data_IF_028179202576
#
_entry.id   IF_028179202576
#
_cell.length_a   1.000
_cell.length_b   1.000
_cell.length_c   1.000
_cell.angle_alpha   90.00
_cell.angle_beta   90.00
_cell.angle_gamma   90.00
#
_symmetry.space_group_name_H-M   'P 1'
#
loop_
_entity.id
_entity.type
_entity.pdbx_description
1 polymer ?
#
# COMPACT_ATOMS: atom_id res chain seq x y z
N UNK A 1 -25.99 23.80 9.01
CA UNK A 1 -24.64 23.69 9.92
C UNK A 1 -24.43 22.36 10.52
N UNK A 2 -24.23 21.37 9.78
CA UNK A 2 -24.19 20.22 10.14
C UNK A 2 -23.17 19.61 11.20
N UNK A 3 -22.85 19.40 12.25
CA UNK A 3 -21.48 19.14 13.36
C UNK A 3 -21.53 17.50 12.64
N UNK A 4 -20.51 17.44 11.81
CA UNK A 4 -20.00 15.74 11.00
C UNK A 4 -20.17 14.98 12.74
N UNK A 5 -20.93 14.28 12.82
CA UNK A 5 -21.58 12.95 13.69
C UNK A 5 -20.57 12.57 14.20
N UNK A 6 -19.17 12.31 13.40
CA UNK A 6 -18.20 10.83 13.91
C UNK A 6 -16.87 11.92 14.04
N UNK A 7 -16.98 13.57 13.81
CA UNK A 7 -15.92 14.52 14.54
C UNK A 7 -14.62 13.95 13.20
N UNK A 8 -14.81 13.82 11.99
CA UNK A 8 -14.35 13.38 11.00
C UNK A 8 -12.87 14.61 10.38
N UNK A 9 -13.62 15.80 10.48
CA UNK A 9 -13.24 17.00 9.70
C UNK A 9 -11.79 17.57 9.57
N UNK A 10 -10.83 17.19 10.99
CA UNK A 10 -9.58 16.86 10.92
C UNK A 10 -9.15 15.95 10.71
N UNK A 11 -9.53 14.54 10.70
CA UNK A 11 -8.74 13.19 10.67
C UNK A 11 -8.47 13.16 8.76
N UNK A 12 -9.91 13.93 8.01
CA UNK A 12 -9.72 13.72 6.47
C UNK A 12 -8.99 14.52 6.49
N UNK A 13 -8.78 15.97 6.43
CA UNK A 13 -8.20 17.14 5.92
C UNK A 13 -6.41 16.45 6.74
N UNK A 14 -5.90 15.96 7.64
CA UNK A 14 -4.55 15.47 8.01
C UNK A 14 -4.39 14.31 6.47
N UNK A 15 -5.29 13.69 6.27
CA UNK A 15 -5.26 12.45 5.00
C UNK A 15 -4.81 12.61 3.93
N UNK A 16 -5.88 14.24 3.51
CA UNK A 16 -5.83 14.81 2.09
C UNK A 16 -4.37 15.09 1.96
N UNK A 17 -3.95 16.04 3.05
CA UNK A 17 -3.10 16.53 3.17
C UNK A 17 -1.56 15.40 2.86
N UNK A 18 -1.86 14.76 3.67
CA UNK A 18 -0.83 13.34 3.62
C UNK A 18 -0.82 13.13 2.05
N UNK A 19 -1.58 12.74 1.71
CA UNK A 19 -2.02 12.36 0.18
C UNK A 19 -1.42 13.14 -0.43
N UNK A 20 -1.82 14.61 -0.58
CA UNK A 20 -1.32 15.67 -1.84
C UNK A 20 0.41 16.03 -1.75
N UNK A 21 0.66 15.96 0.00
CA UNK A 21 1.83 16.42 0.38
C UNK A 21 3.34 15.64 -0.55
N UNK A 22 3.10 14.32 -0.59
CA UNK A 22 4.07 13.28 -1.48
C UNK A 22 4.41 13.82 -2.70
N UNK A 23 2.87 13.70 -3.46
CA UNK A 23 2.48 13.87 -5.08
C UNK A 23 3.62 15.16 -5.46
N UNK A 24 2.83 16.30 -4.61
CA UNK A 24 3.25 17.34 -5.12
C UNK A 24 4.95 17.32 -4.97
N UNK A 25 5.68 17.49 -4.25
CA UNK A 25 6.86 17.07 -3.31
C UNK A 25 7.47 16.54 -4.84
N UNK A 26 7.26 14.84 -5.10
CA UNK A 26 7.73 14.04 -6.24
C UNK A 26 7.52 15.10 -7.52
N UNK A 27 6.67 15.45 -8.12
CA UNK A 27 6.35 16.42 -9.43
C UNK A 27 7.05 17.38 -9.33
N UNK A 28 7.25 18.42 -8.24
CA UNK A 28 8.05 19.54 -8.19
C UNK A 28 9.39 19.14 -8.74
N UNK A 29 9.84 18.29 -8.03
CA UNK A 29 10.99 17.91 -8.07
C UNK A 29 11.14 16.87 -9.78
N UNK A 30 10.24 16.77 -10.80
CA UNK A 30 10.28 15.95 -11.78
C UNK A 30 10.43 14.86 -11.58
N UNK A 31 9.82 13.69 -10.92
CA UNK A 31 10.51 12.55 -10.37
C UNK A 31 9.51 11.44 -11.05
N UNK A 32 8.14 12.27 -10.65
CA UNK A 32 7.00 11.28 -11.24
C UNK A 32 6.26 11.76 -12.24
N UNK A 33 5.48 11.16 -13.21
CA UNK A 33 4.49 11.93 -14.21
C UNK A 33 3.43 11.75 -13.19
N UNK A 34 3.19 13.23 -14.29
CA UNK A 34 1.46 14.30 -14.57
C UNK A 34 0.35 13.22 -14.03
N UNK A 35 0.27 12.03 -14.14
CA UNK A 35 -0.58 10.98 -13.96
C UNK A 35 -0.59 10.74 -12.87
N UNK A 36 0.31 11.22 -11.73
CA UNK A 36 0.40 10.81 -10.42
C UNK A 36 -0.53 11.83 -9.57
N UNK A 37 -0.28 13.29 -10.17
CA UNK A 37 -0.68 14.05 -9.11
C UNK A 37 -2.06 14.29 -9.58
N UNK A 38 -2.56 13.68 -10.83
CA UNK A 38 -4.38 14.50 -11.06
C UNK A 38 -4.86 12.69 -10.07
N UNK A 39 -4.19 11.91 -9.67
CA UNK A 39 -4.87 11.17 -8.71
C UNK A 39 -5.52 11.71 -7.62
N UNK A 40 -5.09 12.89 -7.44
CA UNK A 40 -5.52 13.36 -5.96
C UNK A 40 -6.73 13.81 -5.95
N UNK A 41 -7.04 14.41 -7.36
CA UNK A 41 -8.71 14.45 -7.61
C UNK A 41 -9.61 13.16 -7.41
N UNK A 42 -8.88 12.06 -7.70
CA UNK A 42 -9.78 11.20 -8.31
C UNK A 42 -9.89 10.50 -6.61
N UNK A 43 -8.86 10.63 -6.34
CA UNK A 43 -9.11 9.78 -4.72
C UNK A 43 -9.69 10.57 -3.95
N UNK A 44 -9.91 11.61 -3.67
CA UNK A 44 -10.45 13.09 -2.32
C UNK A 44 -11.85 11.95 -2.86
N UNK A 45 -12.42 12.96 -4.20
CA UNK A 45 -13.46 12.88 -4.55
C UNK A 45 -14.43 11.38 -3.91
N UNK A 46 -13.90 9.94 -4.17
CA UNK A 46 -14.65 8.91 -3.77
C UNK A 46 -14.32 8.45 -2.54
N UNK A 47 -13.40 9.60 -1.47
CA UNK A 47 -13.22 9.32 -0.21
C UNK A 47 -14.36 10.45 0.40
N UNK A 48 -14.62 11.55 -0.86
CA UNK A 48 -15.59 12.47 0.24
C UNK A 48 -17.20 11.94 0.01
N UNK A 49 -16.96 11.21 -1.16
CA UNK A 49 -18.57 10.81 -1.85
C UNK A 49 -18.60 9.87 -0.59
N UNK A 50 -18.22 8.57 -0.48
CA UNK A 50 -18.29 7.62 0.58
C UNK A 50 -18.54 8.35 2.51
N UNK A 51 -17.94 9.02 2.52
CA UNK A 51 -18.55 9.74 4.27
C UNK A 51 -19.56 10.47 3.66
N UNK A 52 -19.93 11.19 2.62
CA UNK A 52 -21.66 11.63 2.17
C UNK A 52 -22.36 10.76 2.68
N UNK A 53 -22.12 9.74 1.31
CA UNK A 53 -23.01 8.46 1.61
C UNK A 53 -23.29 7.88 3.31
N UNK A 54 -22.51 7.18 4.13
CA UNK A 54 -22.59 7.32 5.14
C UNK A 54 -23.36 8.41 5.91
N UNK A 55 -23.08 9.50 5.92
CA UNK A 55 -23.25 10.28 6.87
C UNK A 55 -24.98 10.79 6.65
N UNK A 56 -25.35 10.48 4.76
CA UNK A 56 -26.85 10.52 4.41
C UNK A 56 -27.77 9.67 5.28
N UNK A 57 -26.97 8.11 5.32
CA UNK A 57 -27.84 6.92 5.41
C UNK A 57 -27.59 6.61 7.25
N UNK A 58 -26.56 7.24 7.62
CA UNK A 58 -26.81 6.99 9.29
C UNK A 58 -28.05 8.41 9.71
N UNK A 59 -28.09 9.22 9.59
CA UNK A 59 -28.84 10.54 9.47
C UNK A 59 -30.88 9.99 8.75
N UNK A 60 -30.84 9.24 7.71
CA UNK A 60 -32.15 9.07 7.58
C UNK A 60 -32.25 7.65 8.35
N UNK A 61 -31.35 6.54 8.63
CA UNK A 61 -31.72 5.61 9.73
C UNK A 61 -32.09 5.91 11.42
N UNK A 62 -31.36 6.81 12.09
CA UNK A 62 -31.80 7.97 12.92
C UNK A 62 -32.87 8.10 13.12
N UNK A 63 -33.35 8.97 11.94
CA UNK A 63 -34.88 9.61 11.53
C UNK A 63 -35.80 8.19 11.51
N UNK A 64 -35.89 7.27 10.93
CA UNK A 64 -36.58 5.88 11.42
C UNK A 64 -36.41 5.74 9.68
N UNK A 65 -36.12 6.35 9.05
CA UNK A 65 -36.62 6.54 7.41
C UNK A 65 -35.02 5.75 6.49
N UNK A 66 -35.59 4.99 5.51
CA UNK A 66 -35.04 3.87 4.47
C UNK A 66 -34.45 4.77 3.84
N UNK A 67 -32.81 4.35 3.47
CA UNK A 67 -32.12 4.68 2.44
C UNK A 67 -32.48 4.16 1.14
N UNK A 68 -32.26 5.02 0.35
CA UNK A 68 -33.11 4.73 -1.73
C UNK A 68 -32.51 3.54 -1.75
N UNK A 69 -31.28 2.83 -1.28
CA UNK A 69 -30.61 1.60 -1.72
C UNK A 69 -31.28 0.13 -0.79
N UNK A 70 -32.02 0.73 0.51
CA UNK A 70 -32.48 -0.30 1.10
C UNK A 70 -33.45 -1.16 0.48
N UNK A 71 -33.59 -2.57 0.66
CA UNK A 71 -34.81 -3.34 -0.54
C UNK A 71 -35.01 -4.39 0.52
N UNK A 72 -34.62 -4.65 1.87
CA UNK A 72 -35.33 -5.33 2.51
C UNK A 72 -37.04 -5.42 3.07
N UNK A 73 -37.43 -5.82 3.90
CA UNK A 73 -38.86 -5.85 4.63
C UNK A 73 -38.62 -4.13 5.43
N UNK A 74 -39.54 -3.54 4.64
CA UNK A 74 -39.99 -2.16 5.28
C UNK A 74 -39.88 -2.08 6.34
N UNK A 75 -41.46 -3.18 6.92
CA UNK A 75 -41.34 -3.42 8.78
C UNK A 75 -40.10 -3.82 9.59
N UNK A 76 -39.27 -3.78 9.39
CA UNK A 76 -37.76 -3.88 10.06
C UNK A 76 -37.32 -2.92 11.08
N UNK A 77 -37.12 -3.51 12.14
CA UNK A 77 -36.38 -2.60 12.94
C UNK A 77 -34.87 -1.30 12.06
N UNK A 78 -35.28 0.05 11.96
CA UNK A 78 -34.06 0.45 11.29
C UNK A 78 -32.99 0.63 12.09
N UNK A 79 -33.31 0.16 13.51
CA UNK A 79 -31.86 0.11 14.53
C UNK A 79 -31.01 -0.85 14.32
N UNK A 80 -31.65 -1.99 13.73
CA UNK A 80 -31.16 -3.19 13.70
C UNK A 80 -29.95 -3.14 12.31
N UNK A 81 -30.39 -2.24 11.32
CA UNK A 81 -29.74 -1.83 9.96
C UNK A 81 -28.92 -0.69 10.23
N UNK A 82 -29.17 0.21 11.02
CA UNK A 82 -28.38 1.23 11.99
C UNK A 82 -26.82 0.40 12.57
N UNK A 83 -27.20 -0.58 13.38
CA UNK A 83 -26.00 -1.38 14.03
C UNK A 83 -25.00 -1.84 12.72
N UNK A 84 -25.58 -2.66 11.84
CA UNK A 84 -25.42 -2.81 10.89
C UNK A 84 -24.13 -1.61 9.98
N UNK A 85 -24.80 -1.04 10.08
CA UNK A 85 -24.33 0.39 8.99
C UNK A 85 -22.87 0.66 9.94
N UNK A 86 -23.50 0.83 11.25
CA UNK A 86 -22.16 1.31 12.28
C UNK A 86 -20.74 0.35 12.17
N UNK A 87 -21.03 -1.11 12.04
CA UNK A 87 -20.32 -2.23 12.27
C UNK A 87 -19.54 -2.04 10.53
N UNK A 88 -20.17 -1.97 9.47
CA UNK A 88 -19.69 -1.30 7.81
C UNK A 88 -18.72 -0.26 8.29
N UNK A 89 -19.07 0.77 8.71
CA UNK A 89 -18.81 2.15 8.70
C UNK A 89 -17.87 2.41 9.49
N UNK A 90 -17.64 1.31 10.91
CA UNK A 90 -16.56 1.08 11.77
C UNK A 90 -14.87 1.10 11.08
N UNK A 91 -14.22 0.47 10.07
CA UNK A 91 -13.01 1.02 9.32
C UNK A 91 -13.09 1.78 8.46
N UNK A 92 -14.30 2.66 8.23
CA UNK A 92 -14.04 4.12 7.99
C UNK A 92 -13.96 4.99 8.94
N UNK A 93 -14.76 4.50 9.76
CA UNK A 93 -14.95 6.22 11.12
C UNK A 93 -13.43 5.77 12.05
N UNK A 94 -12.64 4.95 11.88
CA UNK A 94 -11.05 5.05 11.92
C UNK A 94 -10.28 5.30 11.21
N UNK A 95 -10.48 5.43 10.02
CA UNK A 95 -9.80 5.56 8.66
C UNK A 95 -8.76 4.64 8.47
N UNK A 96 -9.32 3.39 8.52
CA UNK A 96 -8.80 2.27 8.11
C UNK A 96 -9.30 1.74 6.82
N UNK A 97 -10.67 2.06 6.88
CA UNK A 97 -11.45 1.56 5.50
C UNK A 97 -11.46 2.07 4.48
N UNK A 98 -10.76 3.33 4.60
CA UNK A 98 -10.73 4.21 2.87
C UNK A 98 -9.68 2.40 1.74
N UNK A 99 -10.09 2.37 0.75
CA UNK A 99 -10.13 1.82 -0.31
C UNK A 99 -9.92 3.04 -1.36
N UNK A 100 -8.82 3.07 -2.39
CA UNK A 100 -9.35 4.42 -3.32
C UNK A 100 -9.14 3.28 -4.97
N UNK A 101 -10.07 3.38 -5.50
CA UNK A 101 -10.22 3.06 -6.58
C UNK A 101 -8.87 2.79 -7.71
N UNK A 102 -9.39 1.76 -8.77
CA UNK A 102 -7.84 1.40 -9.73
C UNK A 102 -7.80 3.01 -10.35
N UNK A 103 -6.63 2.85 -10.44
CA UNK A 103 -5.54 4.23 -10.63
C UNK A 103 -4.11 4.00 -11.11
N UNK A 104 -3.25 4.80 -11.99
CA UNK A 104 -1.70 4.58 -12.01
C UNK A 104 -1.26 4.16 -10.47
N UNK A 105 -1.69 4.85 -9.66
CA UNK A 105 -0.80 4.05 -8.00
C UNK A 105 -1.58 2.46 -7.59
N UNK A 106 -2.49 2.75 -7.67
CA UNK A 106 -3.23 1.64 -7.53
C UNK A 106 -3.62 0.39 -8.20
N UNK A 107 -2.60 -0.21 -8.71
CA UNK A 107 -2.48 -0.97 -10.49
C UNK A 107 -3.34 -2.54 -9.71
N UNK A 108 -4.00 -3.23 -10.28
CA UNK A 108 -4.23 -4.48 -10.34
C UNK A 108 -3.08 -5.49 -9.67
N UNK A 109 -3.62 -6.37 -8.83
CA UNK A 109 -2.75 -7.10 -8.33
C UNK A 109 -2.35 -8.14 -9.32
N UNK A 110 -1.19 -8.60 -9.53
CA UNK A 110 -1.00 -9.98 -10.27
C UNK A 110 -0.69 -11.44 -9.74
N UNK A 111 -0.91 -11.34 -7.80
CA UNK A 111 -1.30 -11.89 -7.26
C UNK A 111 -2.65 -11.89 -6.45
N UNK A 112 -2.77 -13.20 -5.74
CA UNK A 112 -4.15 -13.21 -4.60
C UNK A 112 -3.46 -13.06 -3.58
N UNK A 113 -3.67 -11.79 -3.62
CA UNK A 113 -3.68 -10.65 -2.07
C UNK A 113 -4.87 -10.44 -0.95
N UNK A 114 -4.87 -10.50 0.41
CA UNK A 114 -6.18 -10.29 1.24
C UNK A 114 -6.17 -9.03 1.16
N UNK A 115 -4.86 -7.97 0.56
CA UNK A 115 -5.24 -7.26 0.88
C UNK A 115 -5.35 -5.97 -0.58
N UNK A 116 -6.60 -5.01 -1.15
CA UNK A 116 -6.15 -4.78 -2.00
C UNK A 116 -5.84 -3.59 -2.28
N UNK A 117 -5.18 -3.60 -3.66
CA UNK A 117 -4.52 -2.40 -3.94
C UNK A 117 -5.74 -0.78 -3.53
N UNK A 118 -4.94 -0.01 -3.02
CA UNK A 118 -5.21 1.43 -2.93
C UNK A 118 -6.03 1.63 -1.22
N UNK A 119 -5.75 0.18 -0.63
CA UNK A 119 -5.98 0.07 0.57
C UNK A 119 -4.83 -0.02 1.67
N UNK A 120 -4.87 0.20 3.07
CA UNK A 120 -4.05 0.62 3.88
C UNK A 120 -3.03 -1.66 3.89
N UNK A 121 -1.97 -1.49 4.32
CA UNK A 121 -1.67 -2.55 4.61
C UNK A 121 -1.78 -3.28 5.68
N UNK A 122 -2.15 -4.13 6.51
CA UNK A 122 -2.28 -4.75 7.33
C UNK A 122 -0.87 -4.52 8.29
N UNK A 123 -1.03 -3.97 9.80
CA UNK A 123 -0.21 -3.91 10.87
C UNK A 123 0.82 -5.26 11.09
N UNK A 124 1.81 -5.34 11.22
CA UNK A 124 2.40 -6.83 11.25
C UNK A 124 3.60 -6.68 11.94
N UNK A 125 3.90 -7.36 13.00
CA UNK A 125 4.91 -7.68 13.74
C UNK A 125 6.37 -8.56 13.24
N UNK A 126 7.48 -7.84 12.87
CA UNK A 126 8.84 -8.39 12.20
C UNK A 126 9.58 -8.24 13.70
N UNK A 127 10.66 -8.96 13.13
CA UNK A 127 11.85 -8.83 14.06
C UNK A 127 13.51 -8.35 13.07
N UNK A 128 14.05 -7.58 13.95
CA UNK A 128 15.38 -7.32 13.47
C UNK A 128 16.35 -7.96 13.32
N UNK A 129 17.32 -7.93 12.26
CA UNK A 129 18.46 -9.24 12.63
C UNK A 129 19.58 -8.73 13.57
N UNK A 130 20.20 -10.04 13.83
CA UNK A 130 21.07 -10.24 15.49
C UNK A 130 20.41 -10.01 16.52
N UNK A 131 19.43 -8.88 16.73
CA UNK A 131 19.26 -8.09 17.81
C UNK A 131 17.70 -8.57 18.11
N UNK A 132 17.08 -9.77 17.44
CA UNK A 132 15.72 -10.19 17.52
C UNK A 132 14.55 -8.98 17.87
N UNK A 133 14.96 -7.75 18.02
CA UNK A 133 13.79 -6.47 18.25
C UNK A 133 13.29 -6.58 17.62
N UNK A 134 11.85 -6.58 18.35
CA UNK A 134 10.76 -6.49 17.39
C UNK A 134 10.23 -5.07 17.42
N UNK A 135 9.56 -5.01 15.68
CA UNK A 135 9.37 -3.44 15.27
C UNK A 135 8.34 -3.99 14.18
N UNK A 136 7.31 -2.78 14.23
CA UNK A 136 5.88 -3.03 13.30
C UNK A 136 6.39 -2.36 11.77
N UNK A 137 5.59 -2.87 10.72
CA UNK A 137 5.92 -2.32 9.60
C UNK A 137 5.45 -1.44 9.23
N UNK A 138 4.91 -0.29 10.13
CA UNK A 138 4.36 1.23 9.26
C UNK A 138 6.01 1.68 10.61
N UNK A 139 6.49 1.10 11.07
CA UNK A 139 7.41 1.40 11.72
C UNK A 139 8.75 2.00 11.19
N UNK A 140 8.63 1.11 10.22
CA UNK A 140 9.77 0.44 9.03
C UNK A 140 9.70 1.16 7.92
N UNK A 141 8.01 1.37 7.45
CA UNK A 141 7.86 2.18 6.52
C UNK A 141 7.47 3.46 6.21
N UNK A 142 8.08 4.39 7.24
CA UNK A 142 7.97 5.66 7.25
C UNK A 142 7.43 6.78 5.80
N UNK A 143 6.89 7.31 6.21
CA UNK A 143 6.75 8.41 4.94
C UNK A 143 7.90 9.30 4.99
N UNK A 144 8.92 9.03 3.61
CA UNK A 144 9.86 9.74 3.62
C UNK A 144 10.03 10.16 2.07
N UNK A 145 8.55 10.41 1.38
CA UNK A 145 7.68 10.61 -0.13
C UNK A 145 8.87 9.28 -0.39
N UNK A 146 8.96 7.86 -0.15
CA UNK A 146 9.49 7.37 -1.33
C UNK A 146 8.93 6.30 -1.22
N UNK A 147 8.48 5.40 -2.33
CA UNK A 147 8.22 4.19 -2.30
C UNK A 147 8.73 3.05 -1.41
N UNK A 148 7.92 2.05 -1.55
CA UNK A 148 8.85 0.69 -0.10
C UNK A 148 8.21 -0.85 -1.01
N UNK A 149 9.20 -1.05 -1.52
CA UNK A 149 8.71 -2.68 -2.00
C UNK A 149 9.59 -3.59 -1.27
N UNK A 150 8.23 -4.39 -0.78
CA UNK A 150 8.59 -4.92 0.36
C UNK A 150 8.68 -6.81 -0.25
N UNK A 151 9.59 -7.21 0.00
CA UNK A 151 10.00 -8.89 -0.99
C UNK A 151 9.92 -9.58 0.04
N UNK A 152 8.50 -10.32 0.22
CA UNK A 152 7.83 -11.37 1.08
C UNK A 152 8.54 -12.68 0.53
N UNK A 153 9.75 -13.00 1.28
CA UNK A 153 10.17 -14.19 0.35
C UNK A 153 9.25 -15.48 0.32
N UNK A 154 8.23 -15.83 1.15
CA UNK A 154 7.79 -16.83 1.85
C UNK A 154 8.63 -18.30 2.19
N UNK A 155 8.68 -19.39 1.69
CA UNK A 155 9.78 -20.67 1.78
C UNK A 155 10.83 -20.44 1.41
N UNK A 156 11.89 -20.27 1.67
CA UNK A 156 13.14 -19.13 0.68
C UNK A 156 13.90 -20.41 0.33
N UNK A 157 13.53 -21.90 0.28
CA UNK A 157 14.32 -22.85 -0.18
C UNK A 157 13.15 -23.42 -1.46
N UNK A 158 12.47 -22.94 -1.48
CA UNK A 158 11.44 -22.85 -2.47
C UNK A 158 11.48 -21.95 -3.55
N UNK A 159 11.55 -20.74 -2.98
CA UNK A 159 11.74 -19.33 -3.79
C UNK A 159 12.89 -18.73 -4.33
N UNK A 160 14.38 -19.58 -3.71
CA UNK A 160 15.67 -19.03 -4.38
C UNK A 160 15.82 -18.70 -5.41
N UNK A 161 15.47 -19.39 -6.84
CA UNK A 161 15.40 -19.75 -7.55
C UNK A 161 14.74 -18.07 -8.10
N UNK A 162 13.58 -17.94 -8.18
CA UNK A 162 13.07 -15.94 -8.27
C UNK A 162 13.70 -15.14 -7.64
N UNK A 163 14.10 -15.50 -6.46
CA UNK A 163 14.25 -14.08 -5.87
C UNK A 163 16.15 -13.98 -6.69
N UNK A 164 16.96 -15.34 -6.76
CA UNK A 164 18.10 -14.72 -7.49
C UNK A 164 17.68 -13.94 -9.19
N UNK A 165 16.91 -14.67 -9.62
CA UNK A 165 16.49 -13.81 -10.93
C UNK A 165 16.25 -12.41 -11.02
N UNK A 166 15.58 -12.10 -9.87
CA UNK A 166 14.96 -10.75 -9.63
C UNK A 166 16.20 -9.72 -9.00
N UNK A 167 17.39 -10.66 -8.48
CA UNK A 167 19.03 -10.04 -8.22
C UNK A 167 19.73 -9.71 -9.47
N UNK A 168 19.75 -10.45 -10.13
CA UNK A 168 20.21 -10.52 -11.67
C UNK A 168 19.73 -9.44 -12.53
N UNK A 169 18.00 -9.52 -12.46
CA UNK A 169 17.68 -8.37 -13.39
C UNK A 169 17.90 -6.88 -12.34
N UNK A 170 17.42 -6.79 -11.11
CA UNK A 170 18.22 -5.89 -10.64
C UNK A 170 19.63 -4.67 -10.58
N UNK A 171 20.59 -6.14 -10.80
CA UNK A 171 22.03 -5.95 -11.31
C UNK A 171 21.56 -5.03 -12.82
N UNK A 172 21.22 -5.53 -13.61
CA UNK A 172 20.98 -4.63 -15.08
C UNK A 172 20.54 -3.51 -15.21
N UNK A 173 19.18 -3.70 -14.45
CA UNK A 173 18.21 -2.40 -14.03
C UNK A 173 18.74 -1.51 -12.89
N UNK A 174 20.11 -0.67 -13.29
CA UNK A 174 20.56 0.13 -12.35
C UNK A 174 19.71 1.02 -11.28
N UNK A 175 18.99 1.53 -12.53
CA UNK A 175 17.97 2.86 -11.86
C UNK A 175 17.18 2.37 -10.94
N UNK A 176 16.57 1.24 -10.97
CA UNK A 176 15.46 0.50 -9.66
C UNK A 176 16.36 0.21 -8.52
N UNK A 177 17.37 0.25 -8.08
CA UNK A 177 18.46 -0.22 -7.48
C UNK A 177 18.70 0.93 -6.27
N UNK A 178 19.43 1.37 -7.44
CA UNK A 178 20.09 2.67 -7.06
C UNK A 178 19.11 4.35 -6.72
N UNK A 179 18.07 4.05 -7.14
CA UNK A 179 17.22 5.40 -7.14
C UNK A 179 16.56 5.43 -5.32
N UNK A 180 16.94 6.54 -5.10
CA UNK A 180 16.57 6.55 -3.39
C UNK A 180 15.14 6.98 -3.06
N UNK A 181 14.39 7.36 -4.48
CA UNK A 181 12.60 7.06 -4.46
C UNK A 181 12.53 5.46 -4.32
N UNK A 182 12.83 4.87 -4.57
CA UNK A 182 12.67 3.29 -4.14
C UNK A 182 13.52 2.61 -3.18
N UNK A 183 12.81 2.72 -1.85
CA UNK A 183 13.35 1.59 -0.92
C UNK A 183 13.04 0.04 -0.61
N UNK A 184 13.83 -0.96 -0.42
CA UNK A 184 13.92 -1.79 -0.35
C UNK A 184 14.02 -2.94 0.39
N UNK A 185 13.09 -3.17 1.16
CA UNK A 185 12.62 -4.30 2.53
C UNK A 185 12.47 -5.66 1.99
N UNK A 186 13.22 -6.66 2.34
CA UNK A 186 12.90 -8.38 2.63
C UNK A 186 12.59 -8.47 4.00
N UNK A 187 11.62 -8.98 3.47
CA UNK A 187 10.67 -9.84 4.92
C UNK A 187 11.28 -11.75 4.75
N UNK A 188 11.88 -12.17 5.28
CA UNK A 188 12.37 -13.51 5.50
C UNK A 188 11.53 -14.32 6.34
N UNK A 189 11.11 -15.90 6.24
CA UNK A 189 10.22 -16.57 7.27
C UNK A 189 11.35 -17.13 8.26
N UNK A 190 12.72 -17.36 7.66
CA UNK A 190 13.44 -17.73 8.02
C UNK A 190 14.62 -16.82 8.82
N UNK A 191 14.69 -17.31 10.21
CA UNK A 191 15.53 -16.66 11.40
C UNK A 191 17.01 -17.49 11.13
N UNK A 192 17.71 -16.25 11.02
CA UNK A 192 18.73 -16.53 10.91
C UNK A 192 20.57 -15.53 11.59
N UNK A 193 21.46 -15.65 11.98
CA UNK A 193 22.52 -14.72 12.79
C UNK A 193 22.64 -13.84 12.16
N UNK A 194 22.43 -14.18 10.29
CA UNK A 194 22.54 -13.18 9.40
C UNK A 194 21.46 -13.26 8.68
N UNK A 195 21.13 -11.74 7.51
CA UNK A 195 19.87 -11.93 6.85
C UNK A 195 20.38 -13.04 5.58
N UNK A 196 21.86 -12.74 5.45
CA UNK A 196 22.90 -13.72 4.34
C UNK A 196 22.53 -15.25 4.32
N UNK A 197 22.92 -15.52 5.67
CA UNK A 197 22.77 -17.35 6.41
C UNK A 197 21.32 -17.47 6.14
N UNK A 198 20.38 -16.69 6.03
CA UNK A 198 18.83 -17.18 6.70
C UNK A 198 18.17 -17.28 5.04
N UNK A 199 18.68 -16.59 4.01
CA UNK A 199 17.96 -16.29 2.69
C UNK A 199 19.22 -17.21 1.72
N UNK A 200 20.53 -17.12 2.22
CA UNK A 200 21.76 -17.87 1.57
C UNK A 200 21.99 -16.79 -0.08
N UNK A 201 21.45 -15.80 0.47
CA UNK A 201 21.55 -14.71 -0.83
C UNK A 201 22.03 -13.33 0.04
N UNK A 202 22.32 -11.94 -1.05
CA UNK A 202 21.93 -10.75 -0.41
C UNK A 202 20.35 -10.44 -0.40
N UNK A 203 20.18 -9.53 1.03
CA UNK A 203 18.83 -9.09 1.27
C UNK A 203 18.69 -8.06 0.50
N UNK A 204 17.57 -7.33 -0.43
CA UNK A 204 17.15 -6.42 -1.19
C UNK A 204 17.00 -5.63 -0.23
N UNK A 205 17.74 -4.97 0.08
CA UNK A 205 17.71 -3.16 1.03
C UNK A 205 17.74 -3.88 2.65
N UNK A 206 16.77 -3.22 3.53
CA UNK A 206 17.18 -3.54 5.03
C UNK A 206 16.06 -5.05 4.97
N UNK A 207 17.05 -6.29 5.77
CA UNK A 207 16.20 -6.93 6.00
C UNK A 207 15.53 -7.58 7.38
N UNK A 208 13.96 -7.87 7.50
CA UNK A 208 13.65 -8.24 8.70
C UNK A 208 12.96 -9.55 8.69
N UNK A 209 12.41 -10.43 9.75
CA UNK A 209 12.47 -11.55 9.99
C UNK A 209 11.44 -11.25 10.45
N UNK A 210 10.30 -12.33 10.23
CA UNK A 210 8.55 -12.85 9.99
C UNK A 210 8.50 -14.01 11.02
N UNK A 211 8.77 -14.50 12.11
CA UNK A 211 9.36 -15.99 12.96
C UNK A 211 8.10 -16.12 13.18
N UNK A 212 7.05 -15.51 13.27
CA UNK A 212 5.18 -16.33 12.96
C UNK A 212 4.53 -16.60 11.72
N UNK A 213 5.30 -16.68 10.69
CA UNK A 213 5.36 -16.23 9.46
C UNK A 213 3.35 -15.51 9.32
N UNK A 214 3.05 -14.35 9.90
CA UNK A 214 2.32 -13.60 10.39
C UNK A 214 2.12 -12.32 9.19
N UNK A 215 3.54 -11.61 9.13
CA UNK A 215 3.24 -10.80 7.94
C UNK A 215 2.80 -11.75 6.63
N UNK A 216 3.95 -12.92 6.53
CA UNK A 216 3.25 -13.85 5.10
C UNK A 216 1.44 -14.69 5.37
N UNK A 217 0.62 -14.66 6.48
CA UNK A 217 -0.28 -14.72 6.61
C UNK A 217 -1.33 -14.00 6.01
N UNK A 218 -1.14 -12.65 6.77
CA UNK A 218 -1.81 -11.53 6.41
C UNK A 218 -1.82 -10.70 5.38
N UNK A 219 -0.83 -10.91 4.94
CA UNK A 219 -1.06 -10.36 3.42
C UNK A 219 -1.49 -11.36 2.20
N UNK A 220 -1.36 -12.29 2.60
CA UNK A 220 -2.10 -13.78 1.58
C UNK A 220 -0.96 -14.31 0.49
N UNK A 221 0.15 -14.45 1.32
CA UNK A 221 1.40 -14.91 0.05
C UNK A 221 1.48 -16.10 0.21
N UNK A 222 1.71 -16.94 -0.85
CA UNK A 222 1.22 -18.08 -1.29
C UNK A 222 3.09 -18.25 -1.00
N UNK A 223 3.41 -19.01 0.49
CA UNK A 223 4.53 -19.10 0.93
C UNK A 223 5.61 -20.14 -0.18
N UNK A 224 5.06 -20.88 -1.24
CA UNK A 224 5.66 -21.82 -2.79
C UNK A 224 6.31 -20.58 -3.58
N UNK A 225 5.79 -19.38 -3.43
CA UNK A 225 6.19 -18.82 -5.02
C UNK A 225 6.73 -17.24 -4.05
N UNK A 226 6.49 -17.18 -2.69
CA UNK A 226 6.50 -15.66 -2.44
C UNK A 226 5.91 -14.33 -3.13
N UNK A 227 6.19 -13.23 -2.80
CA UNK A 227 5.14 -11.98 -3.31
C UNK A 227 5.94 -10.78 -3.02
N UNK A 228 5.61 -9.77 -4.01
CA UNK A 228 6.37 -8.78 -3.58
C UNK A 228 5.29 -7.63 -3.65
N UNK A 229 5.37 -6.84 -2.85
CA UNK A 229 4.09 -5.81 -2.64
C UNK A 229 5.03 -4.01 -2.78
N UNK A 230 4.18 -3.43 -3.75
CA UNK A 230 4.47 -2.10 -3.05
C UNK A 230 3.98 -1.21 -2.71
N UNK A 231 4.13 -0.61 -1.49
CA UNK A 231 3.84 0.75 -0.62
C UNK A 231 3.78 1.81 -1.45
N UNK A 232 3.02 3.05 -1.50
CA UNK A 232 3.37 4.09 -2.16
C UNK A 232 3.90 4.78 -0.69
N UNK A 233 4.36 6.26 -0.88
CA UNK A 233 4.52 6.67 0.24
C UNK A 233 4.02 7.34 0.96
N UNK A 234 2.59 7.46 0.91
CA UNK A 234 1.41 7.48 1.78
C UNK A 234 0.98 6.28 2.70
N UNK A 235 1.75 5.27 2.78
CA UNK A 235 1.77 3.96 3.72
C UNK A 235 0.38 2.94 3.03
N UNK A 236 0.01 3.18 1.61
CA UNK A 236 -0.93 2.59 1.01
C UNK A 236 -0.72 1.23 0.06
N UNK A 237 -1.18 0.59 0.21
CA UNK A 237 -0.78 -0.90 -1.58
C UNK A 237 -0.78 -0.21 -2.66
N UNK A 238 -0.07 0.05 -3.14
CA UNK A 238 0.16 0.74 -4.46
C UNK A 238 -0.33 -0.93 -5.47
N UNK A 239 0.65 -1.36 -5.21
CA UNK A 239 -0.12 -2.90 -6.46
C UNK A 239 1.05 -4.09 -5.86
N UNK A 240 0.45 -5.56 -5.64
CA UNK A 240 1.08 -6.77 -5.97
C UNK A 240 1.64 -7.41 -7.03
N UNK A 241 2.33 -8.16 -6.66
CA UNK A 241 2.41 -9.29 -8.26
C UNK A 241 3.71 -10.27 -7.55
N UNK A 242 4.40 -11.06 -8.28
CA UNK A 242 4.90 -12.03 -8.07
C UNK A 242 6.60 -11.37 -8.05
N UNK A 243 7.28 -12.61 -7.16
CA UNK A 243 8.70 -11.91 -7.46
C UNK A 243 9.68 -11.56 -8.90
N UNK A 244 8.96 -10.62 -9.29
CA UNK A 244 9.59 -10.54 -10.79
C UNK A 244 10.03 -8.94 -11.17
N UNK A 245 11.48 -9.21 -11.62
CA UNK A 245 11.89 -7.58 -11.57
C UNK A 245 10.98 -6.89 -13.09
N UNK A 246 11.24 -7.64 -13.81
CA UNK A 246 10.23 -6.92 -15.07
C UNK A 246 8.76 -6.48 -14.68
N UNK A 247 8.09 -7.12 -13.98
CA UNK A 247 6.69 -6.14 -13.57
C UNK A 247 6.73 -5.09 -12.86
N UNK A 248 8.12 -5.29 -11.57
CA UNK A 248 8.01 -3.86 -10.77
C UNK A 248 8.46 -3.13 -11.89
N UNK A 249 9.20 -3.31 -12.69
CA UNK A 249 9.79 -2.32 -13.56
C UNK A 249 8.35 -1.35 -14.16
N UNK A 250 7.58 -2.26 -14.68
CA UNK A 250 6.66 -2.17 -15.46
C UNK A 250 5.66 -1.05 -14.47
N UNK A 251 5.47 -1.30 -13.58
CA UNK A 251 4.23 -0.98 -11.88
C UNK A 251 5.36 0.86 -12.15
N UNK A 252 6.75 0.94 -12.01
CA UNK A 252 7.52 2.06 -11.33
C UNK A 252 7.55 2.99 -12.49
N UNK A 253 7.88 2.25 -14.28
CA UNK A 253 7.74 3.16 -15.35
C UNK A 253 6.35 4.09 -15.43
N UNK A 254 5.54 3.43 -14.85
CA UNK A 254 3.98 4.24 -15.10
C UNK A 254 3.99 5.16 -14.11
N UNK A 255 4.46 5.47 -12.71
CA UNK A 255 4.46 6.24 -11.95
C UNK A 255 5.87 7.08 -11.67
N UNK A 256 6.82 6.92 -12.06
CA UNK A 256 7.95 7.59 -12.24
C UNK A 256 8.83 7.81 -13.38
N UNK A 257 9.51 8.99 -13.71
CA UNK A 257 10.37 9.54 -14.55
C UNK A 257 11.62 8.58 -14.60
N UNK A 258 11.24 7.19 -15.10
CA UNK A 258 12.73 6.85 -15.05
C UNK A 258 13.80 7.05 -16.44
N UNK A 259 14.44 8.39 -16.14
CA UNK A 259 15.36 8.64 -16.97
C UNK A 259 16.06 7.91 -17.22
N UNK A 260 16.64 7.29 -18.86
CA UNK A 260 17.91 6.89 -18.93
C UNK A 260 19.01 8.41 -18.83
N UNK A 261 20.36 7.92 -18.32
CA UNK A 261 21.29 8.64 -18.62
C UNK A 261 21.92 8.86 -19.47
N UNK A 262 20.97 9.47 -20.96
CA UNK A 262 21.39 9.77 -22.13
C UNK A 262 20.61 11.12 -22.67
N UNK A 263 19.87 11.86 -21.60
CA UNK A 263 18.90 13.04 -22.41
C UNK A 263 19.64 14.52 -21.44
N UNK A 264 21.15 14.61 -21.09
CA UNK A 264 21.12 15.78 -20.27
C UNK A 264 21.94 16.83 -21.39
N UNK A 265 21.76 16.59 -22.82
CA UNK A 265 22.62 17.32 -23.88
C UNK A 265 21.92 18.08 -24.61
N UNK A 266 20.38 18.08 -24.63
CA UNK A 266 19.41 18.71 -25.56
C UNK A 266 18.40 19.72 -25.40
N UNK A 267 18.87 20.38 -24.11
CA UNK A 267 17.58 21.63 -22.94
C UNK A 267 18.61 22.63 -23.03
N UNK A 268 19.38 23.19 -23.21
CA UNK A 268 20.00 24.49 -23.81
C UNK A 268 20.53 25.08 -25.48
N UNK A 269 19.74 25.20 -26.28
CA UNK A 269 19.96 26.09 -27.29
C UNK A 269 18.56 26.35 -27.62
#
# INVERSE_FOLDING_TARGET
MAISGAAQGLNTGIHDAVNLAWKLALQIRGITRDSVLKTYSTERKTAVQQLIDYDRDIAMLMSRKWPSWYKGDPDADPNLALGELFDKAAPFNTGLGIAYPRNVLNQESRVQLTVVPGSRPPDVELSTPGTNHKVRLQRITRNFARFWVLVLTGDVNLTRSSLQELENFLGSETILKTNKIIGWITVSTVIGCSPYEAIGMRPFGDAYYDSTSSAHDRFGVNMKKGSVVILRPDGLVGSAGPVDGPWIRSYFSKVLTLQTSDSTLSACA
#
